data_IF_025551844610
#
_entry.id   IF_025551844610
#
_cell.length_a   1.000
_cell.length_b   1.000
_cell.length_c   1.000
_cell.angle_alpha   90.00
_cell.angle_beta   90.00
_cell.angle_gamma   90.00
#
_symmetry.space_group_name_H-M   'P 1'
#
loop_
_entity.id
_entity.type
_entity.pdbx_description
1 polymer ?
#
# COMPACT_ATOMS: atom_id res chain seq x y z
N UNK A 1 18.68 16.66 -4.58
CA UNK A 1 17.61 16.72 -5.97
C UNK A 1 16.04 16.32 -5.14
N UNK A 2 15.41 18.00 -5.46
CA UNK A 2 14.18 17.53 -4.81
C UNK A 2 13.65 16.00 -5.36
N UNK A 3 13.09 15.25 -4.57
CA UNK A 3 11.56 14.37 -5.34
C UNK A 3 10.97 14.63 -5.61
N UNK A 4 10.51 15.39 -6.62
CA UNK A 4 9.42 15.15 -7.33
C UNK A 4 8.52 13.79 -7.03
N UNK A 5 7.15 14.34 -6.85
CA UNK A 5 6.31 13.44 -5.53
C UNK A 5 5.80 12.46 -6.62
N UNK A 6 6.13 11.17 -7.16
CA UNK A 6 5.57 10.22 -8.61
C UNK A 6 3.89 10.31 -8.29
N UNK A 7 3.35 10.73 -8.88
CA UNK A 7 1.94 10.46 -8.80
C UNK A 7 1.34 8.81 -9.12
N UNK A 8 1.09 8.18 -8.13
CA UNK A 8 0.63 6.35 -8.46
C UNK A 8 -0.69 5.88 -9.20
N UNK A 9 -0.31 5.32 -10.02
CA UNK A 9 -0.85 4.83 -11.02
C UNK A 9 -2.38 4.33 -10.55
N UNK A 10 -2.77 3.91 -9.10
CA UNK A 10 -4.32 3.38 -8.67
C UNK A 10 -4.98 5.20 -8.20
N UNK A 11 -4.26 5.92 -7.68
CA UNK A 11 -4.52 7.29 -7.55
C UNK A 11 -5.83 8.25 -7.70
N UNK A 12 -5.91 8.01 -9.53
CA UNK A 12 -7.24 7.95 -10.34
C UNK A 12 -8.25 7.13 -10.21
N UNK A 13 -7.80 6.27 -10.17
CA UNK A 13 -8.81 4.79 -10.20
C UNK A 13 -9.43 4.91 -8.50
N UNK A 14 -8.60 4.91 -7.71
CA UNK A 14 -9.38 4.96 -6.21
C UNK A 14 -10.54 5.98 -6.33
N UNK A 15 -9.87 7.30 -6.82
CA UNK A 15 -11.18 8.13 -6.86
C UNK A 15 -12.54 8.32 -7.89
N UNK A 16 -12.07 7.54 -9.15
CA UNK A 16 -13.01 7.37 -9.90
C UNK A 16 -13.84 6.24 -9.46
N UNK A 17 -13.07 5.78 -8.81
CA UNK A 17 -14.40 3.95 -8.23
C UNK A 17 -14.77 4.16 -6.88
N UNK A 18 -14.01 3.44 -6.07
CA UNK A 18 -14.32 3.56 -4.56
C UNK A 18 -14.89 5.03 -4.22
N UNK A 19 -13.77 5.78 -3.91
CA UNK A 19 -14.02 6.95 -3.60
C UNK A 19 -15.72 7.52 -4.30
N UNK A 20 -16.04 7.27 -5.70
CA UNK A 20 -16.91 7.75 -6.62
C UNK A 20 -18.31 7.27 -5.91
N UNK A 21 -17.90 5.88 -5.41
CA UNK A 21 -19.16 5.10 -4.81
C UNK A 21 -19.81 4.98 -3.40
N UNK A 22 -18.87 5.54 -3.19
CA UNK A 22 -19.44 6.19 -1.84
C UNK A 22 -18.71 4.61 -0.76
N UNK A 23 -17.69 3.89 -1.51
CA UNK A 23 -16.94 2.58 -0.97
C UNK A 23 -15.45 2.59 0.18
N UNK A 24 -15.19 2.12 0.88
CA UNK A 24 -14.25 2.40 1.01
C UNK A 24 -13.03 1.67 0.04
N UNK A 25 -11.90 2.66 0.08
CA UNK A 25 -10.58 2.01 -0.56
C UNK A 25 -9.87 1.68 0.28
N UNK A 26 -9.26 0.26 0.13
CA UNK A 26 -8.41 -0.70 0.91
C UNK A 26 -7.29 -1.01 0.22
N UNK A 27 -6.03 -0.28 0.75
CA UNK A 27 -4.92 0.08 -0.19
C UNK A 27 -3.64 -1.38 0.46
N UNK A 28 -3.85 -1.75 -0.24
CA UNK A 28 -3.00 -3.44 0.31
C UNK A 28 -1.55 -3.17 -0.55
N UNK A 29 -0.44 -4.33 -0.39
CA UNK A 29 0.60 -4.32 -1.06
C UNK A 29 1.73 -4.56 0.05
N UNK A 30 3.09 -4.74 -0.70
CA UNK A 30 4.19 -5.20 0.19
C UNK A 30 4.78 -4.07 1.01
N UNK A 31 5.57 -4.16 2.42
CA UNK A 31 6.10 -3.14 3.00
C UNK A 31 6.63 -2.58 2.07
N UNK A 32 6.70 -1.17 2.46
CA UNK A 32 7.68 -0.26 2.06
C UNK A 32 7.48 -0.08 0.11
N UNK A 33 6.17 -0.25 -0.31
CA UNK A 33 6.20 -0.08 -1.71
C UNK A 33 4.78 1.69 -1.89
N UNK A 34 4.95 2.43 -0.64
CA UNK A 34 4.16 3.49 -0.62
C UNK A 34 2.95 3.90 -0.68
N UNK A 35 2.38 2.53 0.53
CA UNK A 35 1.09 2.62 0.27
C UNK A 35 0.42 4.04 0.84
N UNK A 36 0.99 4.45 2.33
CA UNK A 36 0.56 5.39 2.90
C UNK A 36 0.96 7.06 2.06
N UNK A 37 1.89 6.70 1.39
CA UNK A 37 2.47 7.89 0.27
C UNK A 37 0.91 7.99 -0.65
N UNK A 38 0.46 7.07 -1.34
CA UNK A 38 -0.80 6.86 -1.83
C UNK A 38 -1.93 7.51 -1.43
N UNK A 39 -2.12 6.68 -0.21
CA UNK A 39 -3.31 7.61 0.74
C UNK A 39 -3.35 9.12 1.01
N UNK A 40 -2.16 9.58 1.60
CA UNK A 40 -1.73 10.87 1.70
C UNK A 40 -1.91 12.03 0.77
N UNK A 41 -1.67 11.52 -1.13
CA UNK A 41 -1.90 11.92 -2.18
C UNK A 41 -3.41 11.82 -2.82
N UNK A 42 -5.18 11.03 -1.97
CA UNK A 42 -6.17 11.05 -2.19
C UNK A 42 -6.37 12.50 -1.14
N UNK A 43 -5.74 12.74 0.20
CA UNK A 43 -5.93 13.94 1.20
C UNK A 43 -6.62 15.08 0.28
N UNK A 44 -7.58 15.64 0.78
CA UNK A 44 -7.82 17.18 0.34
C UNK A 44 -6.91 17.78 1.71
N UNK A 45 -6.93 17.78 3.03
CA UNK A 45 -6.21 18.40 3.69
C UNK A 45 -5.52 17.10 4.76
N UNK A 46 -4.10 17.51 5.11
CA UNK A 46 -3.52 16.32 6.25
C UNK A 46 -3.82 16.49 7.07
N UNK A 47 -4.89 16.81 7.80
CA UNK A 47 -5.45 16.81 9.03
C UNK A 47 -6.47 15.66 9.27
N UNK A 48 -6.58 14.94 7.91
CA UNK A 48 -7.82 14.02 7.77
C UNK A 48 -6.43 12.71 7.42
N UNK A 49 -5.43 12.63 7.69
CA UNK A 49 -4.31 11.55 8.35
C UNK A 49 -4.53 11.16 9.66
N UNK A 50 -5.20 9.53 9.75
CA UNK A 50 -5.30 9.42 10.80
C UNK A 50 -4.43 7.82 10.93
N UNK A 51 -3.36 7.70 11.50
CA UNK A 51 -2.41 6.28 11.52
C UNK A 51 -2.40 6.08 13.31
N UNK A 52 -2.21 4.60 13.04
CA UNK A 52 -2.61 3.97 14.07
C UNK A 52 -1.08 4.46 15.18
N UNK A 53 0.25 4.32 14.13
CA UNK A 53 0.98 4.67 15.19
C UNK A 53 1.05 5.98 15.76
N UNK A 54 0.02 6.96 15.90
CA UNK A 54 -0.04 7.67 16.84
C UNK A 54 -1.50 7.45 18.22
N UNK A 55 -0.64 7.46 18.93
CA UNK A 55 -1.21 6.89 20.63
C UNK A 55 -2.48 8.08 20.53
N UNK A 56 -2.51 9.11 20.16
CA UNK A 56 -3.88 9.76 20.46
C UNK A 56 -5.27 9.38 19.71
N UNK A 57 -4.80 8.80 18.46
CA UNK A 57 -5.83 8.31 17.56
C UNK A 57 -6.35 6.63 17.70
N UNK A 58 -5.51 6.07 18.65
CA UNK A 58 -5.27 4.91 18.82
C UNK A 58 -6.77 4.70 19.95
N UNK A 59 -5.86 5.84 21.01
CA UNK A 59 -7.25 5.67 22.38
C UNK A 59 -8.56 6.38 21.73
N UNK A 60 -8.81 7.42 21.17
CA UNK A 60 -9.54 8.03 20.29
C UNK A 60 -10.58 6.73 19.92
N UNK A 61 -9.59 5.93 18.46
CA UNK A 61 -10.86 5.21 17.86
C UNK A 61 -10.75 3.74 18.91
N UNK A 62 -9.77 3.27 20.01
CA UNK A 62 -10.81 2.41 20.43
C UNK A 62 -12.01 2.60 21.21
N UNK A 63 -12.41 3.38 21.70
CA UNK A 63 -13.27 4.04 22.53
C UNK A 63 -14.47 4.58 21.76
N UNK A 64 -14.87 5.05 20.79
CA UNK A 64 -15.48 5.33 19.63
C UNK A 64 -15.22 6.03 18.45
N UNK A 65 -15.03 5.23 16.72
CA UNK A 65 -14.71 5.90 15.56
C UNK A 65 -15.23 7.04 14.93
N UNK A 66 -16.65 7.45 15.45
CA UNK A 66 -17.54 9.07 15.01
C UNK A 66 -16.32 9.85 15.64
N UNK A 67 -16.03 10.04 17.04
CA UNK A 67 -15.10 11.11 17.66
C UNK A 67 -13.63 11.16 17.34
N UNK A 68 -13.32 9.49 17.44
CA UNK A 68 -12.00 9.79 16.89
C UNK A 68 -12.08 10.94 15.61
N UNK A 69 -12.58 10.92 14.66
CA UNK A 69 -12.46 11.76 13.07
C UNK A 69 -13.24 12.79 13.33
N UNK A 70 -14.34 13.26 14.60
CA UNK A 70 -14.51 14.66 14.82
C UNK A 70 -13.81 16.13 13.92
N UNK A 71 -12.49 15.73 14.16
CA UNK A 71 -11.47 17.13 13.68
C UNK A 71 -11.31 17.15 12.28
N UNK A 72 -11.95 16.17 11.57
CA UNK A 72 -11.61 16.04 9.86
C UNK A 72 -12.04 17.13 9.21
N UNK A 73 -11.59 17.23 8.27
CA UNK A 73 -12.00 18.41 7.12
C UNK A 73 -12.41 18.06 5.96
N UNK A 74 -13.09 18.61 5.18
CA UNK A 74 -14.18 17.84 4.08
C UNK A 74 -13.40 16.95 3.24
N UNK A 75 -13.28 15.96 2.49
CA UNK A 75 -12.90 15.01 1.94
C UNK A 75 -12.82 13.96 2.35
N UNK A 76 -11.54 12.75 1.56
CA UNK A 76 -11.60 11.86 2.02
C UNK A 76 -10.84 11.89 3.17
N UNK A 77 -10.86 10.65 4.33
CA UNK A 77 -9.76 10.13 5.92
C UNK A 77 -9.02 9.57 5.40
N UNK A 78 -8.01 9.46 5.63
CA UNK A 78 -6.97 8.16 5.90
C UNK A 78 -6.89 7.32 7.19
N UNK A 79 -6.79 6.39 7.21
CA UNK A 79 -7.06 5.07 8.53
C UNK A 79 -5.68 4.07 8.04
N UNK A 80 -4.80 4.76 8.63
CA UNK A 80 -3.35 4.15 8.19
C UNK A 80 -2.65 3.41 8.89
N UNK A 81 -2.36 1.77 8.59
CA UNK A 81 -2.26 0.81 9.12
C UNK A 81 -3.17 0.17 10.64
N UNK A 82 -4.24 0.74 9.76
CA UNK A 82 -5.99 0.26 11.08
C UNK A 82 -6.01 -0.98 11.57
N UNK A 83 -5.33 -2.47 10.60
CA UNK A 83 -5.11 -3.61 11.14
C UNK A 83 -4.14 -3.93 12.19
N UNK A 84 -3.43 -3.57 12.76
CA UNK A 84 -3.05 -2.99 13.97
C UNK A 84 -3.74 -3.10 15.64
N UNK A 85 -4.97 -2.75 15.03
CA UNK A 85 -6.20 -2.65 15.96
C UNK A 85 -6.84 -4.41 15.79
N UNK A 86 -7.32 -5.07 16.92
CA UNK A 86 -7.55 -6.83 17.02
C UNK A 86 -9.73 -5.98 16.64
N UNK A 87 -9.90 -5.33 16.77
CA UNK A 87 -11.63 -4.98 16.31
C UNK A 87 -11.27 -4.05 15.09
N UNK A 88 -10.92 -3.66 14.51
CA UNK A 88 -10.62 -2.67 13.01
C UNK A 88 -11.85 -3.04 12.40
N UNK A 89 -12.37 -4.20 12.09
CA UNK A 89 -13.41 -4.30 11.05
C UNK A 89 -14.35 -3.95 11.60
N UNK A 90 -14.46 -4.52 13.23
CA UNK A 90 -16.31 -4.23 13.38
C UNK A 90 -16.36 -2.50 13.95
N UNK A 91 -15.57 -2.19 14.41
CA UNK A 91 -15.53 -0.59 14.58
C UNK A 91 -15.64 0.05 12.82
N UNK A 92 -14.79 -0.04 12.35
CA UNK A 92 -15.02 0.67 10.69
C UNK A 92 -16.53 0.02 9.88
N UNK A 93 -17.17 -1.51 10.04
CA UNK A 93 -18.29 -1.94 10.10
C UNK A 93 -19.28 -0.74 10.31
N UNK A 94 -19.27 -0.05 11.46
CA UNK A 94 -20.07 0.77 12.36
C UNK A 94 -19.85 2.10 11.79
N UNK A 95 -18.75 2.71 11.70
CA UNK A 95 -18.59 3.84 10.97
C UNK A 95 -19.03 4.20 9.85
N UNK A 96 -18.83 3.14 8.67
CA UNK A 96 -19.17 3.06 7.01
C UNK A 96 -20.42 3.01 7.11
N UNK A 97 -21.66 2.33 8.10
CA UNK A 97 -22.76 1.96 7.94
C UNK A 97 -23.47 3.14 8.51
N UNK A 98 -23.21 4.19 9.08
CA UNK A 98 -23.70 5.38 9.84
C UNK A 98 -23.17 6.81 8.29
N UNK A 99 -21.56 6.93 7.94
CA UNK A 99 -21.33 7.91 7.29
C UNK A 99 -20.82 7.22 5.53
N UNK A 100 -21.18 6.34 5.15
CA UNK A 100 -20.39 6.40 3.70
C UNK A 100 -20.88 7.03 2.97
N UNK A 101 -21.70 7.88 3.09
CA UNK A 101 -21.92 9.48 1.92
C UNK A 101 -21.59 10.15 2.32
N UNK A 102 -20.98 10.81 3.86
CA UNK A 102 -20.56 11.77 4.12
C UNK A 102 -18.97 11.72 4.25
N UNK A 103 -18.30 10.21 4.93
CA UNK A 103 -16.73 10.38 4.84
C UNK A 103 -16.70 9.52 3.52
N UNK A 104 -15.57 9.85 2.58
CA UNK A 104 -14.96 9.04 1.63
C UNK A 104 -13.48 8.44 2.66
N UNK A 105 -13.87 7.16 2.71
CA UNK A 105 -12.63 6.40 3.69
C UNK A 105 -11.81 5.55 2.95
N UNK A 106 -10.39 6.30 2.82
CA UNK A 106 -9.19 5.06 2.53
C UNK A 106 -8.64 4.23 3.95
N UNK A 107 -8.21 3.43 3.71
CA UNK A 107 -7.47 1.95 4.41
C UNK A 107 -6.38 1.91 3.86
N UNK A 108 -5.15 2.11 4.77
CA UNK A 108 -4.25 1.24 4.25
C UNK A 108 -3.50 0.31 5.36
N UNK A 109 -3.05 -0.78 4.98
CA UNK A 109 -2.23 -1.84 5.79
C UNK A 109 -1.22 -2.79 4.85
N UNK A 110 -0.99 -3.93 5.75
CA UNK A 110 0.37 -4.76 5.27
C UNK A 110 -0.54 -5.66 4.42
N UNK A 111 0.12 -6.95 4.05
CA UNK A 111 -0.15 -8.55 3.43
C UNK A 111 -1.33 -8.70 4.17
N UNK A 112 -1.94 -8.48 5.25
CA UNK A 112 -2.90 -9.05 6.48
C UNK A 112 -4.26 -8.42 5.59
N UNK A 113 -4.11 -7.31 5.39
CA UNK A 113 -5.41 -7.14 4.73
C UNK A 113 -5.82 -8.11 3.33
N UNK A 114 -4.89 -8.49 2.05
CA UNK A 114 -4.95 -9.86 1.60
C UNK A 114 -5.62 -10.78 1.90
N UNK A 115 -5.14 -11.30 3.06
CA UNK A 115 -5.51 -12.08 3.53
C UNK A 115 -6.53 -12.79 4.06
N UNK A 116 -7.18 -11.45 4.71
CA UNK A 116 -8.68 -11.70 5.65
C UNK A 116 -9.59 -11.47 4.90
N UNK A 117 -9.79 -11.63 3.34
CA UNK A 117 -10.76 -12.00 2.11
C UNK A 117 -11.28 -13.20 2.64
N UNK A 118 -11.13 -14.60 2.78
CA UNK A 118 -11.35 -15.84 3.42
C UNK A 118 -12.29 -15.94 4.65
N UNK A 119 -12.28 -14.53 5.69
CA UNK A 119 -13.21 -15.23 6.86
C UNK A 119 -14.62 -14.10 6.66
N UNK A 120 -15.26 -14.97 6.27
CA UNK A 120 -16.81 -14.60 6.49
C UNK A 120 -17.34 -13.11 6.89
N UNK A 121 -16.62 -12.46 6.23
CA UNK A 121 -16.31 -11.06 6.32
C UNK A 121 -17.67 -10.08 6.62
N UNK A 122 -17.27 -9.65 7.78
CA UNK A 122 -18.62 -8.46 7.80
C UNK A 122 -18.23 -7.14 7.00
N UNK A 123 -17.55 -7.13 6.19
CA UNK A 123 -17.21 -5.81 5.66
C UNK A 123 -17.73 -6.29 3.91
N UNK A 124 -17.66 -7.07 3.30
CA UNK A 124 -18.42 -7.50 2.22
C UNK A 124 -19.19 -6.36 1.95
N UNK A 125 -19.14 -5.87 0.59
CA UNK A 125 -19.74 -5.38 -0.54
C UNK A 125 -19.54 -3.98 -0.16
N UNK A 126 -18.60 -3.11 1.09
CA UNK A 126 -18.34 -1.77 1.80
C UNK A 126 -17.35 -1.05 1.25
N UNK A 127 -16.27 -1.88 0.71
CA UNK A 127 -14.81 -1.66 0.03
C UNK A 127 -14.39 -2.12 -1.08
N UNK A 128 -13.53 -1.55 -1.68
CA UNK A 128 -12.77 -2.06 -3.58
C UNK A 128 -11.19 -2.28 -2.52
N UNK A 129 -10.72 -3.62 -3.07
CA UNK A 129 -9.69 -3.61 -2.65
C UNK A 129 -8.57 -3.28 -4.08
N UNK A 130 -6.91 -2.52 -3.29
CA UNK A 130 -6.11 -1.87 -3.77
C UNK A 130 -5.27 -2.57 -4.29
N UNK A 131 -4.53 -3.42 -4.79
CA UNK A 131 -2.89 -4.14 -5.03
C UNK A 131 -2.14 -3.02 -5.53
N UNK A 132 -1.14 -2.08 -4.44
CA UNK A 132 -0.42 -0.93 -4.70
C UNK A 132 0.92 -2.07 -5.27
N UNK A 133 1.69 -1.98 -5.99
CA UNK A 133 2.76 -2.88 -6.48
C UNK A 133 3.89 -2.01 -6.41
N UNK A 134 5.31 -2.03 -6.13
CA UNK A 134 6.32 -1.19 -6.38
C UNK A 134 6.04 -0.34 -7.70
N UNK A 135 7.27 0.88 -7.48
CA UNK A 135 7.09 1.45 -8.90
C UNK A 135 7.35 0.55 -10.46
N UNK A 136 6.38 1.05 -11.62
CA UNK A 136 6.98 0.08 -12.85
C UNK A 136 7.41 1.72 -13.64
N UNK A 137 7.89 1.16 -14.96
CA UNK A 137 8.42 2.60 -15.86
C UNK A 137 7.38 2.95 -16.52
N UNK A 138 6.25 2.49 -16.54
CA UNK A 138 4.69 2.95 -17.50
C UNK A 138 4.03 3.79 -16.25
N UNK A 139 4.54 3.58 -14.83
CA UNK A 139 3.99 5.15 -13.86
C UNK A 139 4.15 6.23 -14.07
N UNK A 140 5.62 6.40 -14.56
CA UNK A 140 6.45 7.72 -14.97
C UNK A 140 5.82 8.19 -16.38
N UNK A 141 5.61 7.14 -17.18
CA UNK A 141 5.56 7.46 -18.63
C UNK A 141 4.00 7.90 -18.96
N UNK A 142 4.12 9.39 -19.95
CA UNK A 142 2.46 9.75 -20.20
C UNK A 142 2.57 8.56 -21.28
N UNK A 143 1.32 8.06 -21.14
CA UNK A 143 0.81 6.69 -22.45
C UNK A 143 0.77 7.47 -23.58
N UNK A 144 1.17 7.11 -24.90
CA UNK A 144 1.11 7.68 -26.27
C UNK A 144 -0.54 7.46 -26.69
N UNK A 145 -1.16 8.85 -27.35
CA UNK A 145 -1.88 8.28 -28.42
C UNK A 145 -1.97 7.31 -29.56
N UNK A 146 -2.85 6.06 -30.01
CA UNK A 146 -2.76 5.54 -30.89
C UNK A 146 -1.95 5.40 -32.26
N UNK A 147 -2.05 7.12 -32.84
CA UNK A 147 -1.45 7.60 -33.77
C UNK A 147 0.01 8.10 -33.57
N UNK A 148 0.61 8.10 -32.35
CA UNK A 148 2.22 8.20 -32.12
C UNK A 148 2.82 7.11 -31.09
N UNK A 149 1.95 5.93 -30.99
CA UNK A 149 2.69 4.91 -30.48
C UNK A 149 4.12 4.14 -30.88
N UNK A 150 3.89 4.16 -32.34
CA UNK A 150 5.39 4.03 -32.94
C UNK A 150 6.48 4.62 -33.09
N UNK A 151 6.63 6.30 -32.42
CA UNK A 151 7.09 7.21 -32.38
C UNK A 151 7.60 7.92 -30.75
N UNK A 152 6.45 6.74 -29.76
CA UNK A 152 7.09 7.04 -28.58
C UNK A 152 7.99 6.50 -27.60
N UNK A 153 8.58 7.81 -27.42
CA UNK A 153 10.16 7.74 -26.24
C UNK A 153 9.30 8.09 -25.34
N UNK A 154 8.86 7.42 -24.01
CA UNK A 154 8.77 7.41 -22.82
C UNK A 154 9.54 8.59 -22.12
N UNK A 155 9.42 9.68 -21.66
CA UNK A 155 9.81 10.74 -20.74
C UNK A 155 9.76 9.75 -19.35
N UNK A 156 10.82 9.15 -18.72
CA UNK A 156 10.32 8.53 -17.88
C UNK A 156 11.37 8.91 -16.42
N UNK A 157 10.72 8.91 -15.64
CA UNK A 157 11.91 9.39 -14.20
C UNK A 157 12.54 7.93 -13.90
N UNK A 158 12.78 7.49 -14.06
CA UNK A 158 13.60 5.87 -14.28
C UNK A 158 13.21 4.59 -15.37
N UNK A 159 14.58 3.94 -15.47
CA UNK A 159 14.24 2.84 -16.42
C UNK A 159 14.33 1.65 -16.24
N UNK A 160 14.42 0.86 -17.24
CA UNK A 160 13.57 -0.72 -17.10
C UNK A 160 15.23 -1.28 -16.18
N UNK A 161 16.62 -0.47 -16.60
CA UNK A 161 17.65 -0.73 -16.28
C UNK A 161 17.77 -0.42 -14.66
N UNK A 162 17.09 0.67 -14.28
CA UNK A 162 17.03 1.05 -13.06
C UNK A 162 16.15 0.45 -12.13
N UNK A 163 15.01 -0.24 -12.84
CA UNK A 163 14.02 -0.97 -11.64
C UNK A 163 15.12 -2.41 -11.45
N UNK A 164 15.58 -3.00 -12.40
CA UNK A 164 16.23 -4.39 -12.28
C UNK A 164 17.24 -4.24 -11.57
N UNK A 165 18.22 -3.01 -11.54
CA UNK A 165 19.55 -3.03 -10.67
C UNK A 165 19.18 -2.80 -9.08
N UNK A 166 18.16 -1.62 -9.12
CA UNK A 166 17.89 -0.92 -7.84
C UNK A 166 16.66 -1.06 -7.27
N UNK A 167 15.83 -1.87 -7.57
CA UNK A 167 14.52 -2.87 -7.37
C UNK A 167 13.11 -1.65 -7.63
N UNK A 168 12.25 -1.84 -8.13
CA UNK A 168 10.71 -0.89 -7.97
C UNK A 168 10.39 -0.33 -6.99
N UNK A 169 11.15 -0.81 -6.02
CA UNK A 169 10.41 -0.28 -4.56
C UNK A 169 11.31 1.31 -4.55
N UNK A 170 10.43 1.89 -4.14
CA UNK A 170 10.72 3.73 -3.46
C UNK A 170 12.29 4.19 -3.14
N UNK A 171 12.38 3.50 -1.92
CA UNK A 171 13.64 3.60 -1.54
C UNK A 171 15.01 3.35 -1.84
N UNK A 172 15.51 1.79 -2.26
CA UNK A 172 16.17 1.91 -3.12
C UNK A 172 16.47 3.05 -4.73
N UNK A 173 14.86 2.80 -5.53
CA UNK A 173 15.08 3.22 -6.50
C UNK A 173 15.49 4.69 -6.68
N UNK A 174 14.57 5.43 -5.64
CA UNK A 174 14.75 7.22 -5.84
C UNK A 174 16.34 7.31 -5.57
N UNK A 175 17.08 6.78 -4.65
CA UNK A 175 18.19 7.09 -4.10
C UNK A 175 19.46 6.12 -5.09
N UNK A 176 19.14 5.68 -5.93
CA UNK A 176 20.02 5.39 -7.03
C UNK A 176 21.02 4.88 -6.94
N UNK A 177 21.20 3.96 -5.61
CA UNK A 177 22.62 3.67 -5.39
C UNK A 177 22.87 2.10 -5.28
N UNK A 178 23.67 1.30 -6.32
CA UNK A 178 23.70 -0.03 -6.04
C UNK A 178 24.29 -0.58 -4.56
N UNK A 179 24.87 -0.08 -3.95
CA UNK A 179 25.48 -0.58 -2.37
C UNK A 179 24.85 0.10 -1.80
N UNK A 180 23.37 0.23 -1.30
CA UNK A 180 22.24 0.84 -1.04
C UNK A 180 21.51 0.00 -1.13
N UNK A 181 20.71 -0.66 -2.38
CA UNK A 181 19.73 -1.27 -3.15
C UNK A 181 20.39 -2.50 -2.81
N UNK A 182 21.09 -2.87 -2.55
CA UNK A 182 21.94 -4.62 -2.61
C UNK A 182 21.74 -4.47 -1.14
N UNK A 183 21.70 -3.62 0.02
CA UNK A 183 21.57 -3.91 1.36
C UNK A 183 20.41 -3.83 2.16
N UNK A 184 19.39 -2.96 1.40
CA UNK A 184 18.28 -2.69 1.47
C UNK A 184 17.70 -4.18 1.39
N UNK A 185 17.59 -4.89 -0.12
CA UNK A 185 17.17 -6.11 -0.08
C UNK A 185 17.74 -7.45 1.02
N UNK A 186 18.83 -7.29 1.00
CA UNK A 186 19.06 -8.03 2.27
C UNK A 186 18.30 -7.86 3.47
N UNK A 187 18.02 -6.55 4.67
CA UNK A 187 17.37 -6.31 4.97
C UNK A 187 15.78 -6.24 5.01
N UNK A 188 15.33 -6.14 3.80
CA UNK A 188 14.23 -6.51 3.80
C UNK A 188 13.60 -8.18 3.62
N UNK A 189 14.66 -9.09 3.16
CA UNK A 189 14.54 -10.64 3.22
C UNK A 189 14.55 -10.95 4.87
N UNK A 190 15.45 -9.91 5.72
CA UNK A 190 15.47 -10.66 6.79
C UNK A 190 14.26 -10.30 7.73
N UNK A 191 14.00 -9.06 7.30
CA UNK A 191 12.43 -8.75 8.18
C UNK A 191 11.38 -9.21 8.11
N UNK A 192 10.80 -9.61 6.41
CA UNK A 192 9.80 -10.66 6.13
C UNK A 192 9.80 -11.82 6.42
N UNK A 193 10.82 -12.48 6.11
CA UNK A 193 11.28 -13.87 7.52
C UNK A 193 11.15 -13.77 8.48
N UNK A 194 11.42 -12.21 9.40
CA UNK A 194 11.17 -12.75 10.93
C UNK A 194 9.94 -11.58 11.27
N UNK A 195 9.28 -11.41 10.69
CA UNK A 195 8.71 -10.10 11.01
C UNK A 195 7.06 -10.59 10.44
N UNK A 196 7.31 -10.66 9.29
CA UNK A 196 5.85 -10.57 8.26
C UNK A 196 5.21 -12.28 8.06
N UNK A 197 6.83 -13.35 8.24
CA UNK A 197 5.97 -14.67 7.65
C UNK A 197 5.88 -15.20 9.29
N UNK A 198 6.25 -14.64 10.59
CA UNK A 198 6.13 -15.17 11.15
C UNK A 198 4.83 -14.82 12.00
N UNK A 199 4.38 -13.59 11.67
CA UNK A 199 2.98 -13.10 11.84
C UNK A 199 1.82 -14.29 10.65
N UNK A 200 2.18 -15.23 10.51
CA UNK A 200 1.25 -16.13 9.98
C UNK A 200 0.88 -17.26 10.54
N UNK A 201 -0.07 -17.23 11.42
CA UNK A 201 -0.08 -18.32 12.30
C UNK A 201 -0.08 -20.12 12.15
N UNK A 202 0.29 -20.14 10.75
CA UNK A 202 0.64 -21.46 10.47
C UNK A 202 2.20 -22.28 9.61
N UNK A 203 2.75 -20.84 9.94
CA UNK A 203 4.51 -21.28 9.33
C UNK A 203 5.13 -22.00 10.79
N UNK A 204 5.60 -23.12 10.97
CA UNK A 204 5.74 -23.96 12.00
C UNK A 204 7.45 -23.90 11.70
N UNK A 205 8.05 -23.87 10.20
CA UNK A 205 9.28 -23.88 10.21
C UNK A 205 10.24 -22.40 10.05
N UNK A 206 10.43 -21.49 9.90
CA UNK A 206 10.98 -20.09 9.38
C UNK A 206 12.09 -20.61 8.79
N UNK A 207 12.88 -21.69 9.34
CA UNK A 207 14.30 -21.98 8.67
C UNK A 207 13.95 -22.77 7.33
N UNK A 208 13.45 -23.34 7.61
CA UNK A 208 12.95 -24.20 5.63
C UNK A 208 12.18 -22.87 4.83
N UNK A 209 11.93 -21.37 5.45
CA UNK A 209 11.75 -20.67 4.62
C UNK A 209 12.70 -20.13 4.12
N UNK A 210 13.58 -19.84 5.32
CA UNK A 210 14.83 -19.15 4.67
C UNK A 210 15.56 -19.72 3.71
N UNK A 211 15.47 -21.00 3.83
CA UNK A 211 16.39 -21.54 2.90
C UNK A 211 15.49 -21.72 1.37
N UNK A 212 13.94 -21.82 1.34
CA UNK A 212 13.42 -21.38 0.12
C UNK A 212 13.31 -20.51 -0.62
N UNK A 213 13.87 -19.32 0.51
CA UNK A 213 14.07 -17.67 0.12
C UNK A 213 15.15 -17.35 -0.33
N UNK A 214 16.27 -18.36 0.14
CA UNK A 214 17.90 -18.11 -0.52
C UNK A 214 18.09 -18.87 -1.73
N UNK A 215 17.10 -20.47 -2.15
CA UNK A 215 17.53 -21.11 -3.15
C UNK A 215 16.57 -19.81 -4.48
N UNK A 216 15.44 -19.17 -4.17
CA UNK A 216 14.59 -18.73 -4.92
C UNK A 216 15.33 -18.03 -6.14
N UNK A 217 16.55 -17.05 -5.99
CA UNK A 217 17.24 -16.54 -7.18
C UNK A 217 17.98 -17.12 -8.16
N UNK A 218 17.97 -18.85 -7.44
CA UNK A 218 18.83 -19.74 -8.61
C UNK A 218 17.64 -20.10 -9.57
N UNK A 219 16.61 -20.06 -8.94
CA UNK A 219 15.73 -21.18 -9.23
C UNK A 219 14.96 -20.16 -10.31
N UNK A 220 14.60 -19.01 -10.08
CA UNK A 220 13.79 -18.05 -10.78
C UNK A 220 14.68 -17.59 -12.06
N UNK A 221 14.43 -18.43 -13.24
CA UNK A 221 14.42 -17.38 -14.88
C UNK A 221 16.16 -18.80 -15.47
N UNK A 222 16.06 -19.99 -13.99
CA UNK A 222 16.71 -21.02 -14.19
C UNK A 222 16.31 -21.88 -15.91
N UNK A 223 16.86 -22.38 -16.79
CA UNK A 223 16.10 -22.98 -18.25
C UNK A 223 15.93 -24.70 -17.19
N UNK A 224 14.78 -25.19 -17.40
CA UNK A 224 14.91 -26.13 -16.78
C UNK A 224 15.95 -27.54 -17.47
#
# INVERSE_FOLDING_TARGET
MKTEKIKRYLSDTISADALAYHKMAFISGPRQCGKSTLGRSLLQTPENEFTWDQTRFRTAWAKDPETALQNRGPGPVLLDELHKDRKWKQRLKGLYDLHAEDIPIVVTGSARLDYFQKSGDSLLGRYIPYRLHPFSVGETATPPSPENWLQFEPQTSFTMKDILYLTGFPEPLLRGSDSHAKRWSRLRVERLLNEDIRDFRNVSDLHAMGTLVALLPDRVGSRL
#
